data_IF_555332098802
#
_entry.id   IF_555332098802
#
_cell.length_a   1.000
_cell.length_b   1.000
_cell.length_c   1.000
_cell.angle_alpha   90.00
_cell.angle_beta   90.00
_cell.angle_gamma   90.00
#
_symmetry.space_group_name_H-M   'P 1'
#
loop_
_entity.id
_entity.type
_entity.pdbx_description
1 polymer ?
#
# COMPACT_ATOMS: atom_id res chain seq x y z
N UNK A 1 -3.73 7.87 14.15
CA UNK A 1 -3.36 6.58 14.06
C UNK A 1 -4.56 5.87 15.26
N UNK A 2 -5.06 4.80 14.44
CA UNK A 2 -5.83 3.53 15.02
C UNK A 2 -7.21 3.73 13.72
N UNK A 3 -7.43 4.53 13.00
CA UNK A 3 -8.67 4.07 11.83
C UNK A 3 -7.31 3.43 10.93
N UNK A 4 -8.40 2.18 10.02
CA UNK A 4 -8.51 1.78 8.77
C UNK A 4 -9.14 2.12 7.87
N UNK A 5 -8.22 2.19 7.36
CA UNK A 5 -8.87 2.62 5.50
C UNK A 5 -9.05 1.84 4.32
N UNK A 6 -10.31 1.42 4.41
CA UNK A 6 -10.60 0.50 3.07
C UNK A 6 -10.81 1.05 1.44
N UNK A 7 -9.45 0.31 0.86
CA UNK A 7 -8.95 1.06 -0.46
C UNK A 7 -8.73 0.09 -1.78
N UNK A 8 -8.24 0.88 -2.70
CA UNK A 8 -7.98 0.09 -3.69
C UNK A 8 -6.45 0.18 -4.34
N UNK A 9 -5.57 -0.96 -4.37
CA UNK A 9 -4.08 -0.65 -5.02
C UNK A 9 -4.12 -1.20 -6.05
N UNK A 10 -4.27 -0.61 -6.84
CA UNK A 10 -4.20 -0.72 -8.10
C UNK A 10 -5.43 -1.58 -8.51
N UNK A 11 -5.34 -2.74 -9.61
CA UNK A 11 -6.59 -3.43 -9.31
C UNK A 11 -7.29 -4.53 -8.74
N UNK A 12 -6.67 -4.40 -7.18
CA UNK A 12 -6.94 -5.22 -6.29
C UNK A 12 -7.70 -4.43 -4.65
N UNK A 13 -8.52 -5.06 -3.89
CA UNK A 13 -8.83 -4.64 -3.22
C UNK A 13 -8.25 -4.45 -1.68
N UNK A 14 -7.68 -3.57 -0.87
CA UNK A 14 -6.89 -3.55 0.04
C UNK A 14 -7.49 -2.53 1.33
N UNK A 15 -6.93 -2.86 2.58
CA UNK A 15 -6.72 -1.11 3.38
C UNK A 15 -5.62 -0.81 3.57
N UNK A 16 -5.29 0.16 3.90
CA UNK A 16 -4.45 1.14 5.01
C UNK A 16 -4.98 1.03 6.34
N UNK A 17 -3.64 0.70 7.35
CA UNK A 17 -3.90 1.15 8.85
C UNK A 17 -2.85 1.91 9.17
N UNK A 18 -2.51 3.20 10.19
CA UNK A 18 -1.21 3.57 10.60
C UNK A 18 -1.42 3.50 11.90
N UNK A 19 -0.94 1.95 12.63
CA UNK A 19 -0.72 1.80 13.28
C UNK A 19 0.46 2.07 14.68
N UNK A 20 1.41 2.95 14.23
CA UNK A 20 2.42 3.59 14.65
C UNK A 20 2.67 5.12 13.72
N UNK A 21 3.58 5.45 14.04
CA UNK A 21 3.23 7.19 13.76
C UNK A 21 4.17 7.53 12.31
N UNK A 22 5.28 6.70 11.97
CA UNK A 22 5.90 6.74 10.68
C UNK A 22 5.54 5.72 10.03
N UNK A 23 4.72 4.22 10.18
CA UNK A 23 4.59 3.30 9.57
C UNK A 23 3.30 3.03 9.28
N UNK A 24 3.24 2.86 7.81
CA UNK A 24 1.73 2.15 7.46
C UNK A 24 1.47 0.59 7.28
N UNK A 25 0.25 0.26 7.46
CA UNK A 25 0.52 -1.17 7.21
C UNK A 25 -0.39 -1.60 6.45
N UNK A 26 -0.31 -2.30 5.37
CA UNK A 26 -0.89 -2.89 4.10
C UNK A 26 -1.61 -3.93 4.17
N UNK A 27 -2.85 -4.11 4.52
CA UNK A 27 -3.79 -5.28 4.28
C UNK A 27 -4.22 -5.80 3.25
N UNK A 28 -4.12 -6.92 3.23
CA UNK A 28 -4.85 -7.82 1.62
C UNK A 28 -5.69 -9.13 1.56
N UNK A 29 -5.96 -9.89 0.82
CA UNK A 29 -6.04 -11.42 0.76
C UNK A 29 -4.57 -12.09 0.35
N UNK A 30 -3.80 -13.08 1.04
CA UNK A 30 -3.24 -13.70 0.64
C UNK A 30 -3.12 -14.50 -0.44
N UNK A 31 -3.64 -14.53 -1.38
CA UNK A 31 -4.50 -15.13 -2.32
C UNK A 31 -3.11 -13.82 -3.51
N UNK A 32 -3.68 -12.67 -3.45
CA UNK A 32 -2.75 -11.59 -3.79
C UNK A 32 -1.65 -10.45 -3.76
N UNK A 33 -0.53 -11.65 -2.13
CA UNK A 33 0.37 -10.69 -1.30
C UNK A 33 1.17 -10.11 -2.00
N UNK A 34 1.68 -11.50 -2.95
CA UNK A 34 2.62 -11.01 -3.82
C UNK A 34 2.71 -10.57 -4.60
N UNK A 35 1.46 -9.84 -5.41
CA UNK A 35 0.92 -8.69 -6.68
C UNK A 35 0.86 -7.50 -5.61
N UNK A 36 0.86 -7.50 -4.68
CA UNK A 36 0.92 -5.98 -3.63
C UNK A 36 1.93 -5.75 -3.48
N UNK A 37 2.73 -6.61 -2.81
CA UNK A 37 3.82 -6.21 -2.51
C UNK A 37 4.91 -5.91 -3.94
N UNK A 38 4.68 -6.48 -5.08
CA UNK A 38 5.58 -6.45 -6.18
C UNK A 38 5.05 -4.84 -6.66
N UNK A 39 3.52 -4.02 -6.08
CA UNK A 39 3.50 -2.92 -6.57
C UNK A 39 4.34 -2.17 -5.55
N UNK A 40 4.19 -1.91 -4.48
CA UNK A 40 4.98 -0.92 -3.74
C UNK A 40 6.33 -1.13 -4.30
N UNK A 41 7.40 -2.55 -4.28
CA UNK A 41 8.53 -2.58 -4.77
C UNK A 41 8.76 -1.94 -5.99
N UNK A 42 7.91 -1.64 -7.23
CA UNK A 42 7.98 -1.12 -8.42
C UNK A 42 7.72 0.28 -7.73
N UNK A 43 6.64 0.63 -7.21
CA UNK A 43 6.52 2.13 -6.61
C UNK A 43 8.11 2.98 -6.32
N UNK A 44 8.18 2.27 -5.69
CA UNK A 44 9.98 2.72 -4.81
C UNK A 44 11.14 3.09 -6.18
N UNK A 45 11.03 2.08 -7.19
CA UNK A 45 11.94 2.53 -8.10
C UNK A 45 12.27 4.12 -8.67
N UNK A 46 13.50 4.51 -9.03
CA UNK A 46 13.64 5.20 -9.75
C UNK A 46 12.41 5.35 -10.84
N UNK A 47 11.97 7.17 -10.91
CA UNK A 47 11.22 7.37 -11.70
C UNK A 47 9.55 6.92 -11.11
N UNK A 48 9.43 6.10 -10.47
CA UNK A 48 8.38 5.94 -9.43
C UNK A 48 7.24 6.98 -8.61
N UNK A 49 8.29 8.31 -8.50
CA UNK A 49 8.27 9.33 -7.93
C UNK A 49 6.45 9.95 -8.18
N UNK A 50 5.53 10.13 -7.05
CA UNK A 50 4.22 10.81 -7.11
C UNK A 50 4.17 11.95 -8.00
N UNK A 51 5.27 12.96 -7.24
CA UNK A 51 5.17 14.50 -7.92
C UNK A 51 4.02 15.17 -7.66
N UNK A 52 3.66 14.47 -6.04
CA UNK A 52 2.89 15.94 -5.29
C UNK A 52 3.64 17.25 -4.85
N UNK A 53 3.20 18.05 -5.45
CA UNK A 53 3.80 19.43 -4.97
C UNK A 53 2.70 19.91 -4.63
#
# INVERSE_FOLDING_TARGET
>A
PGEMRRTRLAQVPAAIWQGEAEAFSVICFRSVAQYVFDILALSTQEGGEVGYF
#
